data_IF_737542535471
#
_entry.id   IF_737542535471
#
_cell.length_a   1.000
_cell.length_b   1.000
_cell.length_c   1.000
_cell.angle_alpha   90.00
_cell.angle_beta   90.00
_cell.angle_gamma   90.00
#
_symmetry.space_group_name_H-M   'P 1'
#
loop_
_entity.id
_entity.type
_entity.pdbx_description
1 polymer ?
#
# COMPACT_ATOMS: atom_id res chain seq x y z
N UNK A 1 -14.38 -17.67 3.58
CA UNK A 1 -13.83 -18.53 3.34
C UNK A 1 -12.44 -17.83 3.19
N UNK A 2 -11.63 -18.04 3.52
CA UNK A 2 -10.13 -17.60 3.64
C UNK A 2 -9.81 -18.16 2.52
N UNK A 3 -9.46 -18.08 0.79
CA UNK A 3 -8.41 -18.96 0.22
C UNK A 3 -6.80 -18.58 0.61
N UNK A 4 -6.20 -19.65 1.05
CA UNK A 4 -4.99 -19.35 1.47
C UNK A 4 -4.00 -19.83 0.09
N UNK A 5 -4.22 -18.58 -0.71
CA UNK A 5 -3.15 -19.03 -1.91
C UNK A 5 -2.11 -19.72 -1.52
N UNK A 6 -1.45 -20.75 -1.22
CA UNK A 6 -0.33 -20.82 -1.73
C UNK A 6 0.78 -20.47 -2.21
N UNK A 7 1.94 -19.10 -2.30
CA UNK A 7 2.49 -18.43 -3.16
C UNK A 7 3.48 -19.01 -3.35
N UNK A 8 3.48 -19.73 -4.58
CA UNK A 8 4.96 -20.26 -5.17
C UNK A 8 6.18 -19.84 -5.40
N UNK A 9 5.56 -18.08 -5.68
CA UNK A 9 6.86 -16.89 -5.58
C UNK A 9 7.27 -16.00 -4.14
N UNK A 10 7.87 -16.88 -3.40
CA UNK A 10 8.94 -15.98 -2.33
C UNK A 10 8.17 -14.96 -1.79
N UNK A 11 7.01 -14.84 -1.77
CA UNK A 11 6.52 -13.35 -0.44
C UNK A 11 6.27 -13.72 0.60
N UNK A 12 6.65 -13.37 2.00
CA UNK A 12 6.16 -13.28 3.06
C UNK A 12 6.84 -14.67 3.86
N UNK A 13 8.26 -15.29 3.29
CA UNK A 13 8.62 -15.73 4.51
C UNK A 13 9.25 -15.69 5.60
N UNK A 14 9.67 -14.08 5.78
CA UNK A 14 9.83 -13.03 6.73
C UNK A 14 8.97 -12.06 6.79
N UNK A 15 8.82 -11.71 8.56
CA UNK A 15 7.92 -10.57 8.75
C UNK A 15 8.42 -9.08 8.10
N UNK A 16 10.27 -9.22 7.67
CA UNK A 16 10.35 -7.73 7.34
C UNK A 16 10.14 -7.68 5.60
N UNK A 17 9.87 -8.94 4.71
CA UNK A 17 9.02 -9.00 3.62
C UNK A 17 7.74 -8.82 3.48
N UNK A 18 7.00 -9.40 4.54
CA UNK A 18 5.54 -9.46 4.56
C UNK A 18 5.41 -7.97 4.82
N UNK A 19 5.84 -7.34 5.75
CA UNK A 19 5.83 -5.67 6.67
C UNK A 19 5.78 -4.31 5.13
N UNK A 20 6.82 -4.90 4.90
CA UNK A 20 6.93 -4.19 3.00
C UNK A 20 6.67 -4.45 1.81
N UNK A 21 5.46 -5.07 1.89
CA UNK A 21 4.77 -5.93 0.91
C UNK A 21 3.31 -5.50 1.71
N UNK A 22 2.83 -5.81 2.50
CA UNK A 22 1.87 -4.79 3.25
C UNK A 22 1.51 -3.40 2.90
N UNK A 23 2.77 -2.56 3.62
CA UNK A 23 3.09 -1.13 3.31
C UNK A 23 2.53 -0.44 2.05
N UNK A 24 3.19 -1.35 0.72
CA UNK A 24 3.43 -1.00 -0.69
C UNK A 24 1.79 -1.20 -0.81
N UNK A 25 1.57 -2.40 -0.84
CA UNK A 25 -0.30 -2.41 -0.83
C UNK A 25 -1.02 -1.82 -0.36
N UNK A 26 -1.10 -1.46 1.17
CA UNK A 26 -1.83 -0.91 1.55
C UNK A 26 -1.86 0.67 1.29
N UNK A 27 -0.77 1.41 0.98
CA UNK A 27 -0.49 2.81 0.16
C UNK A 27 -1.56 2.79 -0.80
N UNK A 28 -0.90 2.06 -2.06
CA UNK A 28 -1.90 1.54 -3.34
C UNK A 28 -3.25 1.29 -2.96
N UNK A 29 -4.01 0.46 -2.07
CA UNK A 29 -5.31 0.52 -1.58
C UNK A 29 -6.09 1.87 -1.14
N UNK A 30 -5.04 2.34 -0.36
CA UNK A 30 -5.74 3.78 -0.35
C UNK A 30 -6.00 5.02 -1.27
N UNK A 31 -4.91 5.16 -1.97
CA UNK A 31 -4.72 5.89 -2.85
C UNK A 31 -5.87 5.42 -4.40
N UNK A 32 -6.10 4.42 -4.27
CA UNK A 32 -7.15 4.09 -5.01
C UNK A 32 -8.58 4.31 -4.13
N UNK A 33 -8.62 4.55 -3.22
CA UNK A 33 -10.14 4.44 -2.38
C UNK A 33 -10.46 5.77 -2.51
N UNK A 34 -9.36 6.90 -2.70
CA UNK A 34 -9.30 8.08 -2.88
C UNK A 34 -9.29 8.95 -4.10
N UNK A 35 -9.62 8.11 -5.41
CA UNK A 35 -9.51 8.13 -6.48
C UNK A 35 -8.24 9.04 -7.06
N UNK A 36 -6.81 8.58 -6.50
CA UNK A 36 -5.89 9.48 -6.78
C UNK A 36 -5.02 8.63 -7.95
N UNK A 37 -4.93 9.06 -9.11
CA UNK A 37 -3.91 9.27 -10.40
C UNK A 37 -2.78 7.71 -9.43
N UNK A 38 -2.80 6.46 -10.06
CA UNK A 38 -1.92 6.05 -8.89
C UNK A 38 -0.27 5.93 -9.24
N UNK A 39 0.39 6.02 -10.59
CA UNK A 39 1.22 6.24 -11.43
C UNK A 39 2.02 7.77 -10.73
N UNK A 40 1.33 8.82 -10.57
CA UNK A 40 1.85 9.93 -9.83
C UNK A 40 1.81 10.05 -8.16
N UNK A 41 1.12 9.31 -7.76
CA UNK A 41 1.16 8.92 -6.16
C UNK A 41 1.91 8.06 -5.68
N UNK A 42 2.28 7.25 -6.83
CA UNK A 42 3.57 6.19 -6.54
C UNK A 42 4.91 6.86 -6.30
N UNK A 43 4.91 8.16 -7.85
CA UNK A 43 6.44 8.52 -8.35
C UNK A 43 6.29 9.19 -7.10
N UNK A 44 5.48 9.98 -6.75
CA UNK A 44 5.12 11.07 -5.32
C UNK A 44 6.12 10.11 -4.14
N UNK A 45 5.16 9.71 -3.49
CA UNK A 45 5.66 8.64 -2.62
C UNK A 45 7.48 8.06 -2.52
N UNK A 46 7.48 7.98 -4.17
CA UNK A 46 8.98 7.25 -4.35
C UNK A 46 10.52 8.61 -4.29
N UNK A 47 9.58 9.75 -4.67
CA UNK A 47 10.88 10.87 -4.68
C UNK A 47 11.03 11.54 -3.20
N UNK A 48 10.07 10.97 -2.36
CA UNK A 48 10.17 11.37 -0.82
C UNK A 48 8.56 12.43 -0.58
N UNK A 49 7.98 12.68 -1.33
CA UNK A 49 6.21 13.43 -1.40
C UNK A 49 5.24 12.35 -1.22
N UNK A 50 4.87 11.53 -0.38
CA UNK A 50 4.22 10.77 -0.46
C UNK A 50 2.59 11.53 0.12
N UNK A 51 1.49 11.84 -1.07
CA UNK A 51 0.07 11.84 -0.64
C UNK A 51 -0.32 10.76 1.03
N UNK A 52 -0.75 11.87 1.94
CA UNK A 52 -1.21 11.43 3.33
C UNK A 52 -2.87 12.13 2.57
N UNK A 53 -3.70 11.05 3.36
CA UNK A 53 -4.90 10.94 3.87
C UNK A 53 -5.04 12.22 4.75
N UNK A 54 -5.40 13.41 4.38
CA UNK A 54 -6.00 14.21 5.69
C UNK A 54 -6.85 13.53 6.28
N UNK A 55 -6.92 13.40 7.55
CA UNK A 55 -7.85 12.96 8.72
C UNK A 55 -8.64 14.05 8.50
N UNK A 56 -10.06 13.86 8.23
CA UNK A 56 -11.15 15.05 8.39
C UNK A 56 -10.94 15.25 10.11
N UNK A 57 -10.20 15.67 10.60
CA UNK A 57 -10.54 16.20 12.12
C UNK A 57 -12.06 17.05 11.83
N UNK A 58 -13.12 15.99 12.41
CA UNK A 58 -14.18 16.78 12.87
C UNK A 58 -14.16 18.04 13.86
N UNK A 59 -14.52 18.78 13.83
CA UNK A 59 -14.48 20.14 14.90
C UNK A 59 -15.41 18.87 16.06
#
# INVERSE_FOLDING_TARGET
MIKAQLKISGGWRTRHGADAWLRVRGYISTARKHSLHLITTLRDAITGNPWLPTTIEMA
#
